data_IF_870674061461
#
_entry.id   IF_870674061461
#
_cell.length_a   1.000
_cell.length_b   1.000
_cell.length_c   1.000
_cell.angle_alpha   90.00
_cell.angle_beta   90.00
_cell.angle_gamma   90.00
#
_symmetry.space_group_name_H-M   'P 1'
#
loop_
_entity.id
_entity.type
_entity.pdbx_description
1 polymer ?
#
# COMPACT_ATOMS: atom_id res chain seq x y z
N UNK A 1 -67.90 19.48 15.76
CA UNK A 1 -66.91 19.77 14.99
C UNK A 1 -65.89 20.61 15.21
N UNK A 2 -64.72 19.85 14.48
CA UNK A 2 -63.21 20.44 14.68
C UNK A 2 -62.46 19.60 16.02
N UNK A 3 -62.32 18.44 15.94
CA UNK A 3 -60.73 17.70 15.27
C UNK A 3 -59.64 18.13 15.61
N UNK A 4 -58.69 17.20 16.19
CA UNK A 4 -57.18 17.06 15.91
C UNK A 4 -56.40 18.27 16.03
N UNK A 5 -55.70 18.99 16.55
CA UNK A 5 -55.00 19.36 16.59
C UNK A 5 -54.06 18.73 17.93
N UNK A 6 -53.14 17.62 17.03
CA UNK A 6 -51.58 17.64 16.65
C UNK A 6 -50.66 17.39 17.51
N UNK A 7 -50.67 16.27 18.20
CA UNK A 7 -49.32 15.73 18.51
C UNK A 7 -47.83 16.12 17.58
N UNK A 8 -46.80 17.00 17.92
CA UNK A 8 -45.99 17.18 17.42
C UNK A 8 -44.59 17.91 18.20
N UNK A 9 -44.23 16.90 18.97
CA UNK A 9 -42.93 17.30 19.85
C UNK A 9 -42.33 16.22 20.01
N UNK A 10 -42.02 15.33 18.83
CA UNK A 10 -41.21 13.92 18.88
C UNK A 10 -40.56 14.43 17.30
N UNK A 11 -39.37 15.02 17.40
CA UNK A 11 -38.62 14.48 16.16
C UNK A 11 -37.86 15.69 16.28
N UNK A 12 -36.96 15.52 17.36
CA UNK A 12 -35.47 16.35 17.37
C UNK A 12 -34.47 15.40 17.68
N UNK A 13 -34.12 14.18 17.86
CA UNK A 13 -33.32 13.15 18.55
C UNK A 13 -33.19 12.83 17.13
N UNK A 14 -32.23 13.13 15.80
CA UNK A 14 -31.56 12.51 15.10
C UNK A 14 -30.03 12.11 15.66
N UNK A 15 -30.09 11.28 17.04
CA UNK A 15 -28.53 11.08 17.45
C UNK A 15 -28.02 10.97 16.01
N UNK A 16 -26.56 11.53 16.14
CA UNK A 16 -25.75 11.08 14.68
C UNK A 16 -25.33 9.57 14.90
N UNK A 17 -25.76 8.37 14.27
CA UNK A 17 -24.74 7.41 14.03
C UNK A 17 -24.00 7.56 13.34
N UNK A 18 -23.15 7.97 13.90
CA UNK A 18 -21.94 7.42 13.39
C UNK A 18 -22.25 5.84 13.39
N UNK A 19 -22.46 5.50 12.41
CA UNK A 19 -22.32 4.18 12.40
C UNK A 19 -20.65 3.96 11.84
N UNK A 20 -20.21 3.23 13.23
CA UNK A 20 -18.62 2.61 12.82
C UNK A 20 -18.81 1.65 12.31
N UNK A 21 -18.56 2.02 10.49
CA UNK A 21 -18.51 1.04 9.58
C UNK A 21 -17.76 -0.19 10.64
N UNK A 22 -17.59 -1.42 10.23
CA UNK A 22 -17.01 -2.05 11.71
C UNK A 22 -15.27 -2.58 10.82
N UNK A 23 -14.59 -1.81 11.02
CA UNK A 23 -13.58 -1.56 10.26
C UNK A 23 -12.85 -2.50 10.22
N UNK A 24 -11.65 -3.00 9.26
CA UNK A 24 -11.27 -4.02 8.81
C UNK A 24 -9.71 -3.95 9.00
N UNK A 25 -8.93 -4.65 8.79
CA UNK A 25 -7.59 -4.24 9.03
C UNK A 25 -6.92 -5.02 7.59
N UNK A 26 -5.59 -4.76 7.55
CA UNK A 26 -4.77 -4.95 6.44
C UNK A 26 -3.21 -5.00 6.27
N UNK A 27 -2.93 -6.43 6.73
CA UNK A 27 -1.41 -6.03 6.68
C UNK A 27 -0.45 -7.06 6.27
N UNK A 28 0.41 -7.00 6.19
CA UNK A 28 1.44 -7.35 5.21
C UNK A 28 2.75 -7.60 5.29
N UNK A 29 3.65 -8.62 4.35
CA UNK A 29 5.26 -8.33 4.70
C UNK A 29 5.93 -7.86 3.18
N UNK A 30 6.26 -7.40 2.78
CA UNK A 30 6.70 -6.93 1.75
C UNK A 30 8.45 -7.04 1.81
N UNK A 31 9.15 -8.38 0.64
CA UNK A 31 10.30 -8.57 0.89
C UNK A 31 11.57 -7.74 0.83
N UNK A 32 11.92 -7.26 1.52
CA UNK A 32 13.40 -6.22 1.25
C UNK A 32 14.38 -7.98 1.29
N UNK A 33 14.99 -7.71 0.61
CA UNK A 33 15.95 -8.02 -0.52
C UNK A 33 17.34 -7.81 0.16
N UNK A 34 17.40 -8.00 2.13
CA UNK A 34 18.53 -8.12 2.05
C UNK A 34 18.90 -7.87 4.15
N UNK A 35 17.82 -9.38 4.55
CA UNK A 35 18.54 -9.01 6.27
C UNK A 35 19.57 -10.37 6.64
N UNK A 36 19.57 -11.11 5.20
CA UNK A 36 20.70 -12.11 5.92
C UNK A 36 20.32 -13.05 4.44
N UNK A 37 21.42 -12.83 3.92
CA UNK A 37 22.37 -13.43 2.44
C UNK A 37 23.78 -13.01 2.97
N UNK A 38 23.83 -13.15 4.42
CA UNK A 38 25.63 -13.61 4.82
C UNK A 38 25.78 -15.08 3.79
N UNK A 39 26.59 -14.96 2.61
CA UNK A 39 27.26 -16.05 2.20
C UNK A 39 28.33 -16.96 3.45
N UNK A 40 27.11 -17.98 3.70
CA UNK A 40 28.33 -19.09 4.49
C UNK A 40 28.74 -20.05 3.45
N UNK A 41 29.84 -19.50 3.52
CA UNK A 41 31.19 -20.10 2.62
C UNK A 41 31.17 -21.77 3.98
N UNK A 42 30.59 -22.58 3.84
CA UNK A 42 30.50 -24.48 4.23
C UNK A 42 32.01 -24.67 4.26
N UNK A 43 32.79 -25.05 5.28
CA UNK A 43 34.42 -25.38 5.05
C UNK A 43 34.20 -26.89 5.10
N UNK A 44 35.52 -27.24 4.12
CA UNK A 44 36.32 -28.05 3.87
C UNK A 44 35.73 -29.10 2.40
N UNK A 45 36.40 -29.81 1.82
CA UNK A 45 38.14 -29.92 1.76
C UNK A 45 38.37 -29.75 0.63
N UNK A 46 40.02 -29.34 0.68
CA UNK A 46 40.47 -29.48 -1.10
C UNK A 46 40.02 -28.31 -2.04
N UNK A 47 41.06 -27.29 -2.74
CA UNK A 47 41.32 -26.41 -3.29
C UNK A 47 40.93 -25.38 -3.25
N UNK A 48 42.63 -24.60 -3.31
CA UNK A 48 42.79 -23.11 -4.05
C UNK A 48 42.04 -21.67 -3.11
N UNK A 49 42.72 -21.14 -2.49
CA UNK A 49 42.42 -20.01 -1.79
C UNK A 49 42.21 -18.92 -3.14
N UNK A 50 40.90 -17.81 -2.59
CA UNK A 50 40.58 -16.52 -3.09
C UNK A 50 39.91 -16.19 -1.73
N UNK A 51 40.90 -15.44 -0.99
CA UNK A 51 40.87 -14.66 0.14
C UNK A 51 40.41 -13.36 0.29
N UNK A 52 38.97 -12.92 -0.23
CA UNK A 52 38.47 -11.89 -0.29
C UNK A 52 38.91 -11.05 1.39
N UNK A 53 39.81 -9.75 0.64
CA UNK A 53 40.22 -8.74 1.93
C UNK A 53 38.89 -8.07 2.77
N UNK A 54 38.86 -8.77 4.21
CA UNK A 54 38.08 -8.53 5.39
C UNK A 54 38.38 -7.07 5.93
N UNK A 55 38.22 -6.08 4.95
CA UNK A 55 38.83 -4.59 5.55
C UNK A 55 37.79 -3.77 5.22
N UNK A 56 37.10 -4.28 3.68
CA UNK A 56 35.51 -3.61 3.57
C UNK A 56 34.74 -3.19 4.88
N UNK A 57 34.62 -1.45 4.82
CA UNK A 57 33.64 -1.16 5.43
C UNK A 57 32.01 -2.14 5.74
N UNK A 58 31.75 -2.71 6.78
CA UNK A 58 30.48 -3.00 6.61
C UNK A 58 29.21 -1.77 6.49
N UNK A 59 28.82 -1.83 4.77
CA UNK A 59 28.17 -0.89 4.52
C UNK A 59 26.78 -1.77 5.24
N UNK A 60 26.35 -1.54 5.83
CA UNK A 60 25.13 -1.97 6.29
C UNK A 60 24.20 -1.51 5.08
N UNK A 61 24.13 -1.52 3.67
CA UNK A 61 23.29 -1.30 3.28
C UNK A 61 21.77 -0.71 3.48
N UNK A 62 21.23 1.04 3.46
CA UNK A 62 20.35 1.33 4.34
C UNK A 62 19.08 0.27 4.02
N UNK A 63 18.05 -0.51 4.80
CA UNK A 63 17.29 -0.74 4.34
C UNK A 63 16.21 0.15 3.94
N UNK A 64 16.24 0.20 3.09
CA UNK A 64 14.99 1.69 2.16
C UNK A 64 13.75 0.40 2.28
N UNK A 65 13.02 1.36 3.06
CA UNK A 65 11.76 1.07 3.49
C UNK A 65 10.53 1.27 2.27
N UNK A 66 9.64 0.44 2.04
CA UNK A 66 9.02 0.34 0.84
C UNK A 66 7.60 1.42 1.49
N UNK A 67 7.12 1.70 0.48
CA UNK A 67 5.86 2.92 0.91
C UNK A 67 4.86 1.96 0.36
N UNK A 68 3.76 1.89 0.90
CA UNK A 68 2.32 1.18 0.36
C UNK A 68 1.77 1.74 0.37
N UNK A 69 0.69 2.03 -0.25
CA UNK A 69 -0.72 2.69 -0.68
C UNK A 69 -1.96 1.97 -0.42
N UNK A 70 -3.04 2.28 -0.49
CA UNK A 70 -4.28 1.43 -0.32
C UNK A 70 -4.99 2.62 -1.08
N UNK A 71 -5.53 2.21 -2.24
CA UNK A 71 -6.81 3.42 -3.00
C UNK A 71 -7.57 2.44 -3.21
N UNK A 72 -8.63 3.00 -2.47
CA UNK A 72 -10.18 2.50 -2.75
C UNK A 72 -10.41 2.65 -4.77
N UNK A 73 -11.02 1.01 -5.50
CA UNK A 73 -11.16 1.10 -6.36
C UNK A 73 -12.12 1.71 -7.47
N UNK A 74 -13.20 2.19 -6.74
CA UNK A 74 -14.22 2.76 -6.95
C UNK A 74 -14.15 4.85 -6.72
N UNK A 75 -13.31 4.77 -6.77
CA UNK A 75 -12.91 6.24 -6.57
C UNK A 75 -12.62 6.81 -7.73
N UNK A 76 -13.16 7.76 -8.16
CA UNK A 76 -12.75 9.02 -9.79
C UNK A 76 -11.94 9.89 -9.36
N UNK A 77 -10.31 9.59 -9.45
CA UNK A 77 -9.45 10.58 -9.33
C UNK A 77 -9.37 11.31 -10.19
N UNK A 78 -9.63 11.45 -11.18
CA UNK A 78 -9.95 12.62 -12.79
C UNK A 78 -10.44 13.79 -12.15
N UNK A 79 -11.40 14.37 -10.82
CA UNK A 79 -12.00 14.91 -10.85
C UNK A 79 -11.34 15.81 -9.39
N UNK A 80 -10.45 15.19 -9.10
CA UNK A 80 -9.34 15.59 -8.10
C UNK A 80 -8.49 17.28 -8.71
N UNK A 81 -8.44 18.05 -7.96
CA UNK A 81 -7.91 19.42 -8.59
C UNK A 81 -6.33 18.85 -8.60
N UNK A 82 -6.06 19.23 -9.82
CA UNK A 82 -4.35 19.22 -9.80
C UNK A 82 -3.47 19.22 -8.91
N UNK A 83 -3.75 20.21 -8.39
CA UNK A 83 -2.83 20.81 -7.38
C UNK A 83 -2.53 19.70 -5.91
N UNK A 84 -3.68 19.28 -5.90
CA UNK A 84 -4.09 18.20 -4.48
C UNK A 84 -3.42 16.82 -5.23
N UNK A 85 -3.82 16.81 -6.66
CA UNK A 85 -2.62 15.19 -7.38
C UNK A 85 -1.38 15.50 -7.30
N UNK A 86 -0.81 16.95 -7.50
CA UNK A 86 0.60 17.30 -7.74
C UNK A 86 1.26 17.12 -6.04
N UNK A 87 0.21 17.65 -5.27
CA UNK A 87 1.01 17.23 -3.60
C UNK A 87 1.14 16.06 -3.15
N UNK A 88 -0.22 15.09 -4.06
CA UNK A 88 0.04 13.52 -3.55
C UNK A 88 1.09 13.18 -3.68
N UNK A 89 1.54 13.51 -5.47
CA UNK A 89 2.41 12.74 -5.98
C UNK A 89 3.92 13.24 -5.69
N UNK A 90 4.42 14.82 -5.67
CA UNK A 90 5.40 15.01 -4.80
C UNK A 90 5.59 15.07 -3.51
N UNK A 91 5.07 15.19 -2.95
CA UNK A 91 4.83 15.24 -1.27
C UNK A 91 4.22 13.71 -0.33
N UNK A 92 4.24 13.12 -1.31
CA UNK A 92 3.30 12.14 -0.46
C UNK A 92 1.86 12.76 0.22
N UNK A 93 1.38 13.74 0.06
CA UNK A 93 0.31 14.24 0.88
C UNK A 93 -1.26 13.59 0.42
N UNK A 94 -1.78 12.73 0.72
CA UNK A 94 -3.31 12.55 0.58
C UNK A 94 -3.91 13.32 0.65
N UNK A 95 -4.65 13.92 -0.91
CA UNK A 95 -5.73 14.71 -1.12
C UNK A 95 -7.33 14.57 0.16
N UNK A 96 -8.21 15.58 0.83
CA UNK A 96 -8.52 15.79 1.78
C UNK A 96 -9.72 14.44 1.05
N UNK A 97 -10.71 13.90 2.42
CA UNK A 97 -11.85 13.29 2.08
C UNK A 97 -11.88 12.12 1.44
N UNK A 98 -10.71 11.73 1.06
CA UNK A 98 -10.26 10.22 0.07
C UNK A 98 -10.24 9.44 0.58
N UNK A 99 -10.81 8.20 0.03
CA UNK A 99 -10.65 6.56 0.43
C UNK A 99 -9.01 6.11 -0.34
N UNK A 100 -7.65 7.29 0.44
CA UNK A 100 -6.33 6.82 0.44
C UNK A 100 -5.91 6.35 1.05
N UNK A 101 -5.06 5.73 1.60
CA UNK A 101 -4.36 5.03 2.70
C UNK A 101 -2.88 5.12 2.43
N UNK A 102 -2.15 5.68 3.79
CA UNK A 102 -0.71 5.64 3.25
C UNK A 102 0.19 4.31 4.42
N UNK A 103 1.13 3.80 4.28
CA UNK A 103 1.91 3.04 5.38
C UNK A 103 3.10 2.78 4.86
N UNK A 104 4.26 3.15 5.47
CA UNK A 104 5.48 2.65 5.41
C UNK A 104 5.69 1.44 6.17
N UNK A 105 6.76 0.64 5.69
CA UNK A 105 6.84 -0.80 5.73
C UNK A 105 7.95 -0.40 7.16
N UNK A 106 7.81 -1.21 7.95
CA UNK A 106 8.77 -1.34 9.01
C UNK A 106 10.68 -2.31 9.02
N UNK A 107 11.38 -1.87 9.63
CA UNK A 107 12.73 -2.62 9.26
C UNK A 107 12.92 -4.09 8.69
N UNK A 108 11.50 -4.96 9.11
CA UNK A 108 11.16 -6.03 8.64
C UNK A 108 10.42 -5.98 7.67
N UNK A 109 10.20 -4.91 7.01
CA UNK A 109 9.02 -4.99 5.68
C UNK A 109 7.82 -5.06 5.74
N UNK A 110 7.37 -5.29 7.21
CA UNK A 110 5.62 -5.28 7.88
C UNK A 110 4.73 -4.04 7.68
N UNK A 111 3.75 -3.44 7.42
CA UNK A 111 3.24 -2.99 7.22
C UNK A 111 1.63 -3.07 7.67
N UNK A 112 0.50 -2.36 8.70
CA UNK A 112 -0.38 -2.63 8.82
C UNK A 112 -1.04 -1.66 8.50
N UNK A 113 -2.66 -1.85 7.80
CA UNK A 113 -3.92 -0.38 8.02
C UNK A 113 -4.63 -0.59 9.16
N UNK A 114 -5.41 0.09 9.67
CA UNK A 114 -6.15 -0.39 10.91
C UNK A 114 -7.52 0.70 10.19
N UNK A 115 -8.72 0.62 10.46
CA UNK A 115 -9.99 1.15 11.08
C UNK A 115 -9.77 1.01 9.29
N UNK A 116 -10.03 0.18 8.28
CA UNK A 116 -10.35 0.38 6.83
C UNK A 116 -11.46 0.15 6.68
N UNK A 117 -12.44 0.87 6.21
CA UNK A 117 -13.57 0.58 5.63
C UNK A 117 -13.90 -0.63 5.06
N UNK A 118 -14.82 -0.99 4.65
CA UNK A 118 -14.94 -2.33 3.81
C UNK A 118 -14.78 -2.07 2.09
N UNK A 119 -14.44 -2.24 1.57
CA UNK A 119 -14.56 -2.00 -0.14
C UNK A 119 -13.71 -2.79 -0.80
N UNK A 120 -13.26 -2.66 -1.89
CA UNK A 120 -12.42 -3.58 -3.37
C UNK A 120 -11.48 -2.14 -3.10
N UNK A 121 -10.49 -2.55 -3.21
CA UNK A 121 -9.00 -1.75 -3.06
C UNK A 121 -8.04 -2.04 -4.14
N UNK A 122 -7.49 -1.25 -4.55
CA UNK A 122 -5.61 -1.61 -5.05
C UNK A 122 -4.86 -1.49 -3.82
N UNK A 123 -3.90 -2.26 -3.47
CA UNK A 123 -2.73 -2.13 -2.67
C UNK A 123 -1.62 -1.92 -3.76
N UNK A 124 -1.30 -0.91 -3.83
CA UNK A 124 0.37 -0.26 -4.43
C UNK A 124 1.04 -0.58 -3.52
N UNK A 125 2.50 -1.09 -3.14
CA UNK A 125 3.87 -1.20 -3.36
C UNK A 125 4.73 -0.82 -3.84
N UNK A 126 5.49 0.44 -3.61
CA UNK A 126 6.65 0.78 -4.12
C UNK A 126 7.72 0.51 -3.47
N UNK A 127 8.49 -0.78 -3.93
CA UNK A 127 9.63 -1.13 -3.35
C UNK A 127 11.31 -0.93 -4.00
N UNK A 128 11.98 -0.26 -3.14
CA UNK A 128 13.16 0.17 -3.70
C UNK A 128 14.17 -0.94 -4.35
N UNK A 129 14.13 -1.71 -3.65
CA UNK A 129 14.73 -3.25 -3.68
C UNK A 129 13.87 -4.24 -4.38
N UNK A 130 12.74 -4.13 -4.71
CA UNK A 130 11.47 -4.79 -5.38
C UNK A 130 12.06 -5.44 -6.83
N UNK A 131 12.29 -6.58 -7.45
CA UNK A 131 12.06 -7.18 -8.51
C UNK A 131 11.36 -7.15 -9.60
N UNK A 132 11.15 -6.48 -10.46
CA UNK A 132 9.55 -6.14 -11.18
C UNK A 132 9.88 -8.12 -12.11
N UNK A 133 10.84 -7.98 -12.40
CA UNK A 133 10.64 -10.12 -13.25
C UNK A 133 10.11 -11.03 -12.43
N UNK A 134 9.68 -10.97 -10.71
CA UNK A 134 8.61 -11.81 -10.25
C UNK A 134 7.07 -11.11 -10.27
N UNK A 135 6.74 -10.04 -11.34
CA UNK A 135 5.51 -9.89 -10.79
C UNK A 135 5.02 -10.70 -11.94
N UNK A 136 3.69 -11.87 -10.82
CA UNK A 136 2.37 -12.27 -12.54
C UNK A 136 1.53 -11.45 -12.99
N UNK A 137 1.23 -12.41 -13.79
CA UNK A 137 0.60 -11.74 -15.18
C UNK A 137 -1.04 -10.96 -14.41
N UNK A 138 -1.17 -11.51 -13.27
CA UNK A 138 -2.33 -10.40 -12.72
C UNK A 138 -2.36 -9.14 -12.10
N UNK A 139 -0.76 -9.00 -11.33
CA UNK A 139 -0.09 -8.11 -11.06
C UNK A 139 -0.09 -7.04 -11.72
N UNK A 140 0.74 -7.47 -13.05
CA UNK A 140 0.69 -6.43 -14.28
C UNK A 140 -0.35 -5.68 -14.42
N UNK A 141 -1.73 -6.58 -14.80
CA UNK A 141 -2.98 -6.13 -15.46
C UNK A 141 -3.51 -5.35 -13.82
N UNK A 142 -3.21 -5.66 -13.02
CA UNK A 142 -3.91 -4.60 -12.03
C UNK A 142 -3.44 -3.61 -11.91
N UNK A 143 -1.66 -3.64 -11.86
CA UNK A 143 -1.27 -1.89 -12.17
C UNK A 143 -1.53 -1.14 -13.63
N UNK A 144 -1.72 -1.64 -14.73
CA UNK A 144 -1.68 -1.28 -15.89
C UNK A 144 -3.87 -0.82 -15.39
N UNK A 145 -4.11 -0.85 -14.69
CA UNK A 145 -5.79 -1.12 -14.79
C UNK A 145 -5.58 0.10 -14.05
N UNK A 146 -4.87 0.36 -12.60
CA UNK A 146 -4.87 2.01 -11.68
C UNK A 146 -4.05 2.94 -12.05
N UNK A 147 -3.14 2.58 -13.40
CA UNK A 147 -2.27 3.50 -14.34
C UNK A 147 -3.20 4.23 -14.92
N UNK A 148 -4.44 3.59 -15.79
CA UNK A 148 -5.69 3.94 -16.42
C UNK A 148 -6.43 4.91 -15.77
N UNK A 149 -6.49 4.83 -14.50
CA UNK A 149 -7.39 5.78 -13.32
C UNK A 149 -7.03 6.29 -12.93
N UNK A 150 -5.69 6.78 -13.00
CA UNK A 150 -4.89 7.79 -12.01
C UNK A 150 -4.51 8.74 -13.44
N UNK A 151 -4.85 10.32 -12.51
CA UNK A 151 -4.47 11.19 -13.46
C UNK A 151 -3.05 12.05 -13.37
N UNK A 152 -2.39 11.95 -14.96
CA UNK A 152 -1.42 12.23 -14.85
C UNK A 152 -0.18 11.20 -14.72
N UNK A 153 -0.85 10.61 -15.33
CA UNK A 153 0.33 8.81 -15.17
C UNK A 153 1.66 9.03 -15.62
N UNK A 154 1.88 10.00 -16.33
CA UNK A 154 3.75 10.48 -16.31
C UNK A 154 4.25 10.58 -14.87
N UNK A 155 3.03 12.16 -14.55
CA UNK A 155 3.86 12.11 -12.98
C UNK A 155 4.18 11.42 -11.92
N UNK A 156 2.84 10.52 -11.85
CA UNK A 156 3.21 9.62 -10.98
C UNK A 156 4.18 8.96 -11.82
N UNK A 157 4.48 8.33 -12.40
CA UNK A 157 5.64 7.50 -12.67
C UNK A 157 6.82 8.21 -12.49
N UNK A 158 7.12 9.42 -12.70
CA UNK A 158 8.04 10.00 -12.25
C UNK A 158 8.31 10.10 -11.10
N UNK A 159 7.36 10.91 -9.84
CA UNK A 159 7.54 11.26 -8.71
C UNK A 159 7.15 9.82 -7.43
N UNK A 160 6.61 9.22 -7.70
CA UNK A 160 6.06 8.11 -6.99
C UNK A 160 6.82 6.78 -7.51
N UNK A 161 7.00 6.55 -8.16
CA UNK A 161 7.83 5.02 -8.67
C UNK A 161 9.06 5.21 -8.87
N UNK A 162 9.23 6.15 -9.84
CA UNK A 162 10.70 6.51 -9.87
C UNK A 162 11.66 5.60 -10.46
N UNK A 163 12.63 5.00 -9.82
CA UNK A 163 13.45 3.98 -9.52
C UNK A 163 13.12 2.97 -8.92
N UNK A 164 11.75 2.76 -8.49
CA UNK A 164 11.03 1.66 -7.37
C UNK A 164 10.77 0.85 -8.32
N UNK A 165 10.14 -0.40 -7.62
CA UNK A 165 9.87 -1.28 -8.60
C UNK A 165 7.77 -0.70 -8.11
N UNK A 166 7.15 -1.27 -8.91
CA UNK A 166 5.37 -0.48 -8.78
C UNK A 166 4.56 -2.30 -8.83
N UNK A 167 4.52 -2.90 -7.65
CA UNK A 167 3.91 -3.97 -7.37
C UNK A 167 2.39 -3.63 -7.23
N UNK A 168 1.16 -4.08 -7.63
CA UNK A 168 -0.49 -3.71 -7.70
C UNK A 168 -1.19 -5.55 -7.71
N UNK A 169 -1.74 -4.92 -6.41
CA UNK A 169 -2.72 -5.91 -6.07
C UNK A 169 -3.89 -5.72 -5.92
N UNK A 170 -5.21 -6.37 -6.39
CA UNK A 170 -6.52 -6.22 -5.90
C UNK A 170 -7.09 -6.80 -5.29
N UNK A 171 -7.67 -6.14 -3.83
CA UNK A 171 -8.00 -6.81 -2.40
C UNK A 171 -9.69 -6.20 -2.25
N UNK A 172 -10.16 -7.14 -1.67
CA UNK A 172 -11.78 -6.60 -1.04
C UNK A 172 -11.78 -7.30 0.16
N UNK A 173 -11.77 -6.20 1.42
CA UNK A 173 -12.17 -6.10 2.37
C UNK A 173 -13.38 -5.60 2.85
N UNK A 174 -14.00 -7.14 3.64
CA UNK A 174 -14.91 -7.17 4.07
C UNK A 174 -14.74 -6.39 5.50
N UNK A 175 -16.21 -6.08 5.99
CA UNK A 175 -16.30 -5.32 7.53
C UNK A 175 -16.02 -6.61 8.94
N UNK A 176 -14.90 -5.80 9.81
CA UNK A 176 -14.00 -6.51 10.40
C UNK A 176 -13.58 -7.38 10.00
N UNK A 177 -13.27 -7.64 9.01
CA UNK A 177 -12.29 -8.94 8.31
C UNK A 177 -10.64 -8.19 8.49
N UNK A 178 -9.82 -9.16 8.35
CA UNK A 178 -8.49 -8.64 9.05
C UNK A 178 -7.66 -9.94 7.61
N UNK A 179 -7.03 -8.74 6.81
CA UNK A 179 -6.01 -9.48 5.28
C UNK A 179 -5.10 -9.37 5.40
N UNK A 180 -4.24 -10.98 5.55
CA UNK A 180 -2.79 -10.75 5.17
C UNK A 180 -2.35 -10.87 3.97
N UNK A 181 -1.66 -10.47 3.15
CA UNK A 181 -1.09 -9.84 2.39
C UNK A 181 0.47 -10.27 2.04
N UNK A 182 0.94 -11.23 0.87
CA UNK A 182 2.37 -11.67 1.03
C UNK A 182 2.07 -11.32 -0.93
N UNK A 183 2.99 -9.94 -0.92
CA UNK A 183 3.72 -9.87 -2.53
C UNK A 183 4.64 -10.45 -2.97
N UNK A 184 4.41 -10.47 -3.92
CA UNK A 184 5.39 -11.20 -4.68
C UNK A 184 5.41 -13.12 -4.61
N UNK A 185 4.94 -13.76 -3.54
CA UNK A 185 4.39 -15.03 -4.20
C UNK A 185 3.73 -15.29 -5.18
N UNK A 186 4.40 -16.28 -6.44
CA UNK A 186 3.65 -17.22 -6.99
C UNK A 186 3.23 -18.12 -5.52
N UNK A 187 1.86 -18.36 -6.27
CA UNK A 187 1.05 -19.41 -6.11
C UNK A 187 1.14 -20.65 -6.08
#
# INVERSE_FOLDING_TARGET
>A
MKRIAAILAFSLLLSLNAIAAAAGSISGQVYLPNSERGMHVAKGESGAGMMWDMSAPKNRRHIEKADVWLIERSINLNTLPYADVQKWYQQGTIPANQPIYHAVTNEQGQFEFKDVPAANYYIMILDPNGQEQNQNLTEKMSRDELMQKLPHTDEFELFMVGMRSCLVQKITLHNGQNIKIRPGLLG
#
